data_IF_592182253882
#
_entry.id   IF_592182253882
#
_cell.length_a   1.000
_cell.length_b   1.000
_cell.length_c   1.000
_cell.angle_alpha   90.00
_cell.angle_beta   90.00
_cell.angle_gamma   90.00
#
_symmetry.space_group_name_H-M   'P 1'
#
loop_
_entity.id
_entity.type
_entity.pdbx_description
1 polymer ?
#
# COMPACT_ATOMS: atom_id res chain seq x y z
N UNK A 1 -10.79 22.03 -16.55
CA UNK A 1 -9.44 21.18 -17.13
C UNK A 1 -9.21 20.49 -15.54
N UNK A 2 -8.41 21.25 -14.94
CA UNK A 2 -7.79 20.82 -13.71
C UNK A 2 -8.54 19.65 -12.74
N UNK A 3 -9.88 20.17 -12.26
CA UNK A 3 -10.50 19.17 -11.77
C UNK A 3 -10.58 17.77 -12.50
N UNK A 4 -10.88 17.64 -13.41
CA UNK A 4 -11.03 16.51 -14.02
C UNK A 4 -9.67 15.54 -14.69
N UNK A 5 -8.42 16.60 -13.94
CA UNK A 5 -7.54 15.69 -14.10
C UNK A 5 -6.66 15.34 -12.59
N UNK A 6 -7.46 15.68 -11.40
CA UNK A 6 -7.96 15.37 -10.37
C UNK A 6 -8.27 14.04 -9.93
N UNK A 7 -9.67 13.68 -11.37
CA UNK A 7 -10.69 12.84 -10.62
C UNK A 7 -10.05 11.70 -11.07
N UNK A 8 -9.00 11.74 -12.35
CA UNK A 8 -8.41 10.83 -13.31
C UNK A 8 -7.60 9.87 -12.75
N UNK A 9 -6.82 10.77 -11.40
CA UNK A 9 -5.55 10.12 -10.70
C UNK A 9 -6.07 9.54 -9.65
N UNK A 10 -6.88 9.59 -8.98
CA UNK A 10 -7.72 9.09 -7.85
C UNK A 10 -8.34 7.88 -8.51
N UNK A 11 -8.13 7.42 -9.71
CA UNK A 11 -9.17 5.99 -10.18
C UNK A 11 -8.14 4.60 -10.29
N UNK A 12 -6.70 5.04 -10.03
CA UNK A 12 -5.77 3.75 -10.24
C UNK A 12 -5.47 2.84 -8.97
N UNK A 13 -5.92 3.47 -7.83
CA UNK A 13 -5.70 2.80 -6.91
C UNK A 13 -7.05 2.01 -6.16
N UNK A 14 -8.15 2.04 -6.74
CA UNK A 14 -9.34 1.31 -6.62
C UNK A 14 -9.91 0.54 -8.16
N UNK A 15 -10.54 -0.96 -7.16
CA UNK A 15 -10.72 -1.74 -8.27
C UNK A 15 -11.98 -1.00 -8.58
N UNK A 16 -12.06 -0.75 -10.32
CA UNK A 16 -13.44 -0.19 -11.01
C UNK A 16 -14.26 -1.14 -11.11
N UNK A 17 -14.56 -2.60 -10.96
CA UNK A 17 -15.50 -3.54 -10.57
C UNK A 17 -15.19 -4.37 -9.37
N UNK A 18 -16.31 -4.94 -8.77
CA UNK A 18 -15.92 -5.99 -7.23
C UNK A 18 -16.95 -6.45 -7.86
N UNK A 19 -16.79 -8.12 -7.30
CA UNK A 19 -18.18 -8.88 -7.30
C UNK A 19 -18.63 -9.17 -6.07
N UNK A 20 -17.78 -8.61 -5.00
CA UNK A 20 -17.92 -8.89 -3.93
C UNK A 20 -17.78 -8.38 -2.91
N UNK A 21 -18.72 -7.26 -1.98
CA UNK A 21 -18.86 -6.10 -1.30
C UNK A 21 -18.55 -6.48 0.22
N UNK A 22 -19.01 -7.34 1.00
CA UNK A 22 -19.11 -8.07 1.94
C UNK A 22 -18.24 -9.13 2.50
N UNK A 23 -16.93 -9.00 3.50
CA UNK A 23 -16.20 -10.15 3.34
C UNK A 23 -16.26 -10.01 5.23
N UNK A 24 -15.56 -11.04 5.76
CA UNK A 24 -15.39 -11.72 6.94
C UNK A 24 -13.96 -10.65 7.09
N UNK A 25 -13.73 -10.20 8.18
CA UNK A 25 -12.76 -9.42 8.95
C UNK A 25 -11.21 -10.31 8.84
N UNK A 26 -11.03 -11.08 9.12
CA UNK A 26 -10.13 -12.20 8.98
C UNK A 26 -9.01 -12.07 9.67
N UNK A 27 -7.76 -12.75 10.07
CA UNK A 27 -6.77 -12.57 10.73
C UNK A 27 -5.66 -11.56 9.82
N UNK A 28 -4.48 -11.29 10.84
CA UNK A 28 -3.48 -10.48 10.53
C UNK A 28 -2.63 -11.24 11.47
N UNK A 29 -2.25 -12.59 11.66
CA UNK A 29 -1.72 -13.02 11.69
C UNK A 29 -0.91 -13.65 10.96
N UNK A 30 0.68 -14.20 11.16
CA UNK A 30 1.65 -14.61 10.41
C UNK A 30 2.74 -13.44 9.68
N UNK A 31 3.36 -14.09 8.75
CA UNK A 31 4.07 -13.66 7.82
C UNK A 31 4.15 -13.50 6.81
N UNK A 32 4.47 -12.48 5.67
CA UNK A 32 4.47 -12.50 4.40
C UNK A 32 4.70 -13.47 3.51
N UNK A 33 4.01 -14.64 2.88
CA UNK A 33 5.16 -15.45 1.61
C UNK A 33 4.85 -15.19 0.58
N UNK A 34 4.41 -14.02 0.39
CA UNK A 34 4.04 -14.06 -1.17
C UNK A 34 4.85 -12.22 -1.61
N UNK A 35 5.22 -11.73 -2.15
CA UNK A 35 5.36 -10.27 -2.27
C UNK A 35 6.58 -10.39 -1.16
N UNK A 36 7.22 -10.49 -0.59
CA UNK A 36 8.58 -10.41 -0.35
C UNK A 36 9.70 -10.03 -0.59
N UNK A 37 9.70 -9.85 -2.03
CA UNK A 37 10.96 -9.23 -2.68
C UNK A 37 10.99 -9.09 -3.48
N UNK A 38 11.93 -7.55 -3.08
CA UNK A 38 11.91 -6.36 -4.57
C UNK A 38 12.32 -7.16 -6.14
N UNK A 39 11.25 -7.08 -6.63
CA UNK A 39 11.31 -7.95 -7.80
C UNK A 39 11.02 -6.78 -9.37
N UNK A 40 10.53 -5.42 -9.44
CA UNK A 40 11.00 -4.52 -10.33
C UNK A 40 11.69 -3.48 -10.08
N UNK A 41 12.06 -3.38 -9.08
CA UNK A 41 12.56 -2.33 -8.64
C UNK A 41 14.61 -2.50 -8.23
N UNK A 42 14.99 -1.75 -7.82
CA UNK A 42 16.41 -1.59 -6.82
C UNK A 42 16.01 -1.24 -5.38
N UNK A 43 14.88 -0.64 -5.10
CA UNK A 43 15.26 -0.43 -3.49
C UNK A 43 13.53 -0.82 -3.55
N UNK A 44 13.04 -1.08 -1.91
CA UNK A 44 12.05 -1.76 -1.74
C UNK A 44 11.65 -0.91 0.43
N UNK A 45 10.20 -0.77 0.03
CA UNK A 45 9.97 -0.73 1.31
C UNK A 45 9.16 -1.87 2.02
N UNK A 46 9.55 -2.14 2.74
CA UNK A 46 8.86 -3.42 3.50
C UNK A 46 8.13 -3.20 4.99
N UNK A 47 6.58 -3.15 5.24
CA UNK A 47 6.20 -3.50 6.20
C UNK A 47 6.90 -4.32 7.19
N UNK A 48 7.15 -3.83 8.50
CA UNK A 48 7.43 -4.47 9.65
C UNK A 48 6.62 -5.01 10.64
N UNK A 49 5.10 -4.53 10.45
CA UNK A 49 3.83 -4.29 11.37
C UNK A 49 2.94 -4.99 10.53
N UNK A 50 2.31 -5.72 10.94
CA UNK A 50 0.63 -6.06 10.21
C UNK A 50 -0.13 -5.15 10.31
N UNK A 51 -1.07 -4.53 9.71
CA UNK A 51 -2.02 -3.31 9.32
C UNK A 51 -3.19 -3.41 8.10
N UNK A 52 -3.93 -2.95 7.93
CA UNK A 52 -4.84 -2.33 6.89
C UNK A 52 -4.64 -1.40 6.12
N UNK A 53 -4.01 -1.19 5.28
CA UNK A 53 -3.52 -0.02 5.27
C UNK A 53 -4.77 0.47 3.35
N UNK A 54 -5.46 1.90 4.15
CA UNK A 54 -6.39 2.37 2.94
C UNK A 54 -5.93 2.79 1.75
N UNK A 55 -6.47 2.93 0.74
CA UNK A 55 -6.62 4.10 -0.91
C UNK A 55 -5.72 5.00 -0.80
N UNK A 56 -6.62 5.83 0.36
CA UNK A 56 -5.75 7.40 0.69
C UNK A 56 -4.16 7.14 0.80
N UNK A 57 -3.81 6.37 2.14
CA UNK A 57 -3.20 6.07 2.63
C UNK A 57 -1.96 6.00 1.63
N UNK A 58 -2.06 4.75 0.75
CA UNK A 58 -1.34 4.27 -0.70
C UNK A 58 -1.15 5.26 -1.90
N UNK A 59 -2.38 5.89 -1.99
CA UNK A 59 -1.93 7.32 -2.92
C UNK A 59 -1.23 8.53 -2.43
N UNK A 60 -1.69 8.84 -0.85
CA UNK A 60 -0.67 9.94 -0.04
C UNK A 60 1.03 9.20 -0.09
N UNK A 61 1.57 8.20 0.18
CA UNK A 61 2.82 7.39 0.11
C UNK A 61 3.59 7.73 -1.50
N UNK A 62 2.25 7.70 -2.15
CA UNK A 62 2.89 7.26 -4.20
C UNK A 62 2.76 8.48 -4.10
N UNK A 63 2.35 9.89 -3.63
CA UNK A 63 2.24 11.42 -4.20
C UNK A 63 3.69 11.73 -3.49
N UNK A 64 4.05 11.45 -1.73
CA UNK A 64 4.90 11.74 -1.46
C UNK A 64 6.46 11.29 -1.91
N UNK A 65 6.53 10.22 -2.59
CA UNK A 65 7.73 9.68 -3.36
C UNK A 65 7.79 10.33 -4.71
N UNK A 66 6.64 10.61 -5.41
CA UNK A 66 7.26 11.08 -6.85
C UNK A 66 7.19 12.33 -6.96
N UNK A 67 6.63 13.16 -5.93
CA UNK A 67 7.25 14.67 -5.50
C UNK A 67 8.67 14.89 -5.39
N UNK A 68 9.15 13.85 -4.39
CA UNK A 68 10.54 14.00 -4.35
C UNK A 68 11.17 14.00 -5.33
N UNK A 69 11.31 12.77 -5.94
CA UNK A 69 11.45 12.05 -7.08
C UNK A 69 11.81 13.10 -8.10
N UNK A 70 10.87 14.34 -8.33
CA UNK A 70 10.37 15.00 -9.59
C UNK A 70 10.87 13.99 -10.85
N UNK A 71 10.05 13.03 -10.93
CA UNK A 71 10.16 11.64 -12.24
C UNK A 71 11.38 11.49 -12.55
N UNK A 72 11.96 11.42 -11.99
CA UNK A 72 13.63 11.35 -12.14
C UNK A 72 13.67 9.61 -11.97
N UNK A 73 12.80 8.98 -11.43
CA UNK A 73 12.41 7.56 -11.37
C UNK A 73 11.35 6.86 -11.99
N UNK A 74 11.08 5.32 -11.64
CA UNK A 74 9.98 5.16 -11.84
C UNK A 74 9.66 4.17 -10.15
N UNK A 75 8.32 4.37 -9.70
CA UNK A 75 7.27 3.90 -8.55
C UNK A 75 6.57 2.45 -9.07
N UNK A 76 6.24 1.59 -8.01
CA UNK A 76 5.52 0.35 -8.34
C UNK A 76 4.71 0.74 -6.97
N UNK A 77 3.38 0.50 -7.22
CA UNK A 77 2.92 0.02 -6.09
C UNK A 77 2.30 -1.28 -5.65
N UNK A 78 2.74 -2.09 -4.92
CA UNK A 78 2.84 -3.51 -4.78
C UNK A 78 1.63 -4.43 -4.21
N UNK A 79 0.95 -3.08 -3.40
CA UNK A 79 -0.13 -3.52 -2.46
C UNK A 79 -1.38 -2.89 -3.20
N UNK A 80 -2.91 -3.69 -3.08
CA UNK A 80 -3.76 -3.35 -3.48
C UNK A 80 -4.83 -3.32 -3.01
N UNK A 81 -5.67 -2.12 -2.37
CA UNK A 81 -7.11 -2.40 -1.77
C UNK A 81 -8.08 -2.99 -2.42
N UNK A 82 -8.15 -4.39 -1.60
CA UNK A 82 -9.19 -5.29 -2.36
C UNK A 82 -10.37 -5.95 -1.26
N UNK A 83 -9.90 -5.39 -0.05
CA UNK A 83 -10.92 -5.72 0.77
C UNK A 83 -11.69 -4.63 1.45
N UNK A 84 -13.13 -4.43 1.46
CA UNK A 84 -13.72 -3.60 1.93
C UNK A 84 -14.36 -3.71 2.73
N UNK A 85 -14.06 -2.47 3.45
CA UNK A 85 -14.38 -2.16 4.92
C UNK A 85 -16.06 -1.89 5.40
N UNK A 86 -16.90 -2.32 6.13
CA UNK A 86 -18.44 -1.85 6.05
C UNK A 86 -18.53 -1.31 7.28
N UNK A 87 -19.08 -0.21 7.06
CA UNK A 87 -19.11 0.61 8.47
C UNK A 87 -21.10 0.53 8.45
N UNK A 88 -21.91 0.82 9.50
CA UNK A 88 -23.21 0.63 9.99
C UNK A 88 -23.46 2.19 9.94
N UNK A 89 -24.76 3.04 9.87
CA UNK A 89 -24.86 4.23 10.43
C UNK A 89 -24.79 4.39 12.03
N UNK A 90 -24.59 5.46 12.43
CA UNK A 90 -24.15 5.69 13.97
C UNK A 90 -25.62 5.51 14.59
N UNK A 91 -26.67 6.16 14.16
CA UNK A 91 -28.35 6.04 14.27
C UNK A 91 -28.82 4.53 13.92
N UNK A 92 -27.61 3.66 13.31
CA UNK A 92 -28.46 2.35 13.28
C UNK A 92 -28.68 1.37 14.30
N UNK A 93 -29.68 0.53 14.84
CA UNK A 93 -29.79 -0.69 15.22
C UNK A 93 -28.94 -1.93 15.34
N UNK A 94 -28.47 -2.36 16.01
CA UNK A 94 -27.39 -3.69 15.86
C UNK A 94 -28.81 -4.48 15.31
N UNK A 95 -27.75 -5.84 14.23
CA UNK A 95 -29.06 -6.48 13.34
C UNK A 95 -29.27 -6.11 11.85
N UNK A 96 -30.28 -7.01 11.33
CA UNK A 96 -30.61 -6.61 10.19
C UNK A 96 -29.29 -6.50 8.80
N UNK A 97 -28.17 -7.31 9.24
CA UNK A 97 -27.16 -7.63 8.40
C UNK A 97 -26.55 -6.46 8.57
N UNK A 98 -24.77 -7.20 7.51
CA UNK A 98 -23.96 -6.19 7.66
C UNK A 98 -23.62 -4.94 6.82
N UNK A 99 -23.40 -3.75 7.57
CA UNK A 99 -23.11 -2.76 7.16
C UNK A 99 -22.82 -2.47 5.63
N UNK A 100 -22.84 -1.16 4.98
CA UNK A 100 -22.65 -0.74 3.26
C UNK A 100 -20.96 -0.56 3.38
N UNK A 101 -20.60 -1.00 2.57
CA UNK A 101 -18.85 -0.61 1.88
C UNK A 101 -18.79 0.84 2.37
N UNK A 102 -17.65 1.11 3.30
CA UNK A 102 -17.42 2.52 3.46
C UNK A 102 -16.32 2.80 2.52
N UNK A 103 -14.82 2.29 2.75
CA UNK A 103 -13.46 2.11 1.98
C UNK A 103 -12.76 1.00 2.12
N UNK A 104 -11.77 0.83 1.21
CA UNK A 104 -11.10 -0.06 0.82
C UNK A 104 -9.78 -0.38 1.72
N UNK A 105 -9.28 -1.35 1.42
CA UNK A 105 -8.13 -1.24 2.45
C UNK A 105 -6.96 -2.67 1.88
N UNK A 106 -5.98 -2.48 1.94
CA UNK A 106 -5.05 -3.54 1.36
C UNK A 106 -4.67 -4.53 2.76
N UNK A 107 -4.59 -5.54 2.90
CA UNK A 107 -3.99 -6.48 4.20
C UNK A 107 -2.95 -6.76 3.99
N UNK A 108 -1.81 -6.17 4.91
CA UNK A 108 -0.47 -6.14 4.85
C UNK A 108 0.17 -6.94 5.84
N UNK A 109 0.92 -7.98 5.74
CA UNK A 109 1.78 -8.98 6.82
C UNK A 109 3.04 -8.31 6.83
N UNK A 110 3.61 -8.92 8.15
CA UNK A 110 4.97 -7.97 8.19
C UNK A 110 5.96 -9.18 6.93
N UNK A 111 6.89 -8.43 6.62
CA UNK A 111 7.78 -8.34 5.62
C UNK A 111 7.22 -8.55 4.34
N UNK A 112 6.03 -8.02 3.88
CA UNK A 112 5.02 -7.15 2.61
C UNK A 112 5.91 -5.89 1.80
N UNK A 113 6.73 -6.31 0.66
CA UNK A 113 7.35 -5.09 -0.04
C UNK A 113 5.53 -4.20 -0.61
N UNK A 114 5.87 -3.39 0.11
CA UNK A 114 4.81 -2.48 -0.36
C UNK A 114 4.73 -1.50 -1.55
N UNK A 115 6.01 -0.85 -1.80
CA UNK A 115 6.51 -0.03 -2.22
C UNK A 115 7.90 -0.67 -3.10
N UNK A 116 8.09 -0.54 -4.59
CA UNK A 116 9.60 -0.39 -5.22
C UNK A 116 9.83 1.07 -6.08
N UNK A 117 11.06 0.92 -6.09
CA UNK A 117 11.71 2.60 -6.51
C UNK A 117 12.78 2.42 -7.74
N UNK A 118 13.02 2.13 -8.70
CA UNK A 118 13.99 2.22 -9.34
C UNK A 118 14.40 3.57 -10.25
N UNK A 119 15.63 3.89 -10.88
CA UNK A 119 16.45 4.87 -11.74
C UNK A 119 16.75 6.27 -10.73
N UNK A 120 16.99 6.14 -9.65
CA UNK A 120 17.28 7.17 -8.60
C UNK A 120 18.23 6.54 -7.66
N UNK A 121 19.52 7.70 -7.84
CA UNK A 121 20.46 6.95 -6.27
C UNK A 121 19.82 6.70 -4.97
N UNK A 122 20.74 5.75 -4.26
CA UNK A 122 20.24 4.97 -2.95
C UNK A 122 19.96 6.49 -1.99
N UNK A 123 20.30 7.44 -1.96
CA UNK A 123 20.37 8.82 -0.80
C UNK A 123 19.14 9.45 -1.27
N UNK A 124 18.88 9.39 -2.59
CA UNK A 124 17.13 10.22 -3.07
C UNK A 124 16.25 8.89 -2.97
N UNK A 125 16.20 7.82 -2.91
CA UNK A 125 15.58 6.16 -2.84
C UNK A 125 15.16 6.47 -1.47
N UNK A 126 16.02 6.30 0.10
CA UNK A 126 16.10 6.32 0.88
C UNK A 126 15.21 7.92 1.69
N UNK A 127 15.62 8.84 1.42
CA UNK A 127 14.38 10.10 1.43
C UNK A 127 13.53 10.10 0.52
N UNK A 128 13.05 9.75 -0.72
CA UNK A 128 11.35 9.29 -1.06
C UNK A 128 10.77 8.37 0.20
N UNK A 129 11.25 7.62 0.31
CA UNK A 129 10.74 6.23 1.01
C UNK A 129 10.53 6.85 2.79
N UNK A 130 11.47 7.37 2.84
CA UNK A 130 11.36 8.30 4.56
C UNK A 130 9.96 8.88 4.63
N UNK A 131 9.50 9.97 3.80
CA UNK A 131 8.61 10.60 2.99
C UNK A 131 7.20 9.69 3.05
N UNK A 132 7.38 8.43 2.47
CA UNK A 132 6.56 7.97 2.28
C UNK A 132 6.15 6.99 3.24
N UNK A 133 7.06 6.86 4.50
CA UNK A 133 6.43 5.82 5.81
C UNK A 133 5.67 6.74 6.51
N UNK A 134 5.96 8.14 6.30
CA UNK A 134 4.80 8.72 6.69
C UNK A 134 3.85 9.42 6.91
N UNK A 135 3.48 8.36 5.56
CA UNK A 135 1.92 8.33 5.35
C UNK A 135 1.22 6.89 5.75
N UNK A 136 2.03 6.35 6.32
CA UNK A 136 1.76 4.93 6.36
C UNK A 136 1.45 4.47 7.88
N UNK A 137 0.66 4.08 8.30
CA UNK A 137 0.37 3.67 9.62
C UNK A 137 0.98 2.58 10.59
N UNK A 138 2.24 2.19 9.24
CA UNK A 138 3.01 0.76 9.93
C UNK A 138 4.52 1.38 10.02
N UNK A 139 5.07 0.28 10.88
CA UNK A 139 6.67 0.54 11.11
C UNK A 139 7.16 -0.02 9.55
N UNK A 140 8.03 0.70 8.58
CA UNK A 140 8.73 0.31 7.42
C UNK A 140 9.94 0.32 7.64
N UNK A 141 10.60 -0.47 6.81
CA UNK A 141 12.02 -0.75 6.61
C UNK A 141 12.53 -0.64 5.26
N UNK A 142 13.68 0.38 5.24
CA UNK A 142 14.29 0.64 3.51
C UNK A 142 15.13 -0.72 3.22
N UNK A 143 15.06 -1.13 1.88
CA UNK A 143 15.40 -2.67 1.62
C UNK A 143 15.89 -2.33 0.44
N UNK A 144 17.29 -2.91 -0.07
CA UNK A 144 17.74 -3.14 -1.27
C UNK A 144 17.87 -4.29 -1.91
N UNK A 145 17.71 -4.85 -3.31
CA UNK A 145 17.24 -5.84 -3.92
C UNK A 145 18.33 -7.22 -3.60
N UNK A 146 19.73 -6.47 -3.42
CA UNK A 146 20.78 -6.81 -2.74
C UNK A 146 20.62 -7.58 -1.64
N UNK A 147 19.88 -6.77 -0.55
CA UNK A 147 19.88 -7.14 0.63
C UNK A 147 19.24 -8.46 0.92
N UNK A 148 17.84 -8.51 0.29
CA UNK A 148 16.65 -9.70 0.14
C UNK A 148 17.22 -10.75 -0.43
N UNK A 149 17.83 -10.70 -1.24
CA UNK A 149 18.81 -12.09 -1.97
C UNK A 149 19.31 -12.58 -1.02
N UNK A 150 19.94 -12.38 0.21
CA UNK A 150 21.30 -12.85 0.80
C UNK A 150 20.67 -13.58 1.99
N UNK A 151 19.68 -12.52 2.22
CA UNK A 151 18.47 -13.17 3.69
C UNK A 151 17.66 -14.63 2.97
N UNK A 152 17.41 -14.81 1.57
CA UNK A 152 16.61 -16.52 1.04
C UNK A 152 17.34 -17.41 1.06
N UNK A 153 19.00 -17.69 1.43
CA UNK A 153 19.98 -18.09 0.77
C UNK A 153 20.49 -19.03 1.80
N UNK A 154 19.53 -19.55 2.98
CA UNK A 154 20.09 -20.10 3.93
C UNK A 154 18.68 -21.74 3.78
#
# INVERSE_FOLDING_TARGET
>A
MEAQLRKEENTHVNAKRVKRRRVHRGSLAGKAHKGNKVTYGEFGLVALEPSWITSNQIEAARIAMTRYIKRGGKVWIKIFPHKPVTRKPAETRMGAGKGSPEYWVAVVKPGRVMFELAGVSEDKAREAMRLAMHKLPVKCKFVKREDLEVEGGE
#
